data_IF_219389127833
#
_entry.id   IF_219389127833
#
_cell.length_a   1.000
_cell.length_b   1.000
_cell.length_c   1.000
_cell.angle_alpha   90.00
_cell.angle_beta   90.00
_cell.angle_gamma   90.00
#
_symmetry.space_group_name_H-M   'P 1'
#
loop_
_entity.id
_entity.type
_entity.pdbx_description
1 polymer ?
#
# COMPACT_ATOMS: atom_id res chain seq x y z
N UNK A 1 7.56 3.09 -0.09
CA UNK A 1 5.79 3.77 0.88
C UNK A 1 6.04 5.12 1.01
N UNK A 2 4.89 5.82 1.12
CA UNK A 2 5.10 7.55 1.18
C UNK A 2 5.36 7.43 2.90
N UNK A 3 5.92 8.88 3.32
CA UNK A 3 6.40 9.35 4.74
C UNK A 3 4.76 9.72 5.13
N UNK A 4 3.98 9.01 5.77
CA UNK A 4 2.90 9.11 6.35
C UNK A 4 2.47 9.25 7.49
N UNK A 5 2.90 8.18 8.06
CA UNK A 5 2.78 8.04 9.37
C UNK A 5 4.39 8.40 10.13
N UNK A 6 4.29 9.03 11.41
CA UNK A 6 5.11 9.52 12.05
C UNK A 6 5.94 8.29 12.18
N UNK A 7 7.11 8.13 12.32
CA UNK A 7 8.27 6.73 12.68
C UNK A 7 8.89 7.80 13.57
N UNK A 8 10.28 6.81 13.69
CA UNK A 8 11.62 6.77 14.16
C UNK A 8 11.37 7.89 15.34
N UNK A 9 12.43 9.23 15.55
CA UNK A 9 12.34 9.97 16.43
C UNK A 9 11.36 10.76 16.58
N UNK A 10 10.16 11.09 15.65
CA UNK A 10 9.40 11.46 15.91
C UNK A 10 7.95 10.76 16.50
N UNK A 11 7.98 9.88 16.90
CA UNK A 11 7.31 8.65 17.16
C UNK A 11 6.99 8.91 18.84
N UNK A 12 5.75 9.36 19.28
CA UNK A 12 5.65 9.60 20.48
C UNK A 12 5.89 8.63 21.54
N UNK A 13 6.33 8.78 22.70
CA UNK A 13 7.02 7.60 23.69
C UNK A 13 8.16 6.96 23.37
N UNK A 14 8.59 7.57 22.60
CA UNK A 14 10.29 6.58 22.14
C UNK A 14 11.15 6.56 23.27
N UNK A 15 11.51 5.08 23.68
CA UNK A 15 12.98 5.29 24.42
C UNK A 15 13.92 5.40 24.25
N UNK A 16 14.67 6.03 25.45
CA UNK A 16 16.12 6.26 24.86
C UNK A 16 16.80 5.28 24.50
N UNK A 17 16.82 3.95 24.76
CA UNK A 17 17.54 2.89 24.03
C UNK A 17 16.86 3.00 22.83
N UNK A 18 16.08 3.05 22.54
CA UNK A 18 15.36 2.76 20.81
C UNK A 18 16.28 3.60 19.88
N UNK A 19 16.05 4.97 20.37
CA UNK A 19 16.86 6.14 19.89
C UNK A 19 18.79 5.82 19.96
N UNK A 20 18.93 5.67 20.94
CA UNK A 20 20.41 4.90 20.93
C UNK A 20 20.76 3.51 19.62
N UNK A 21 19.96 2.84 19.93
CA UNK A 21 19.90 1.59 18.92
C UNK A 21 19.79 1.79 17.62
N UNK A 22 18.96 2.69 17.16
CA UNK A 22 19.01 3.50 16.04
C UNK A 22 20.33 4.41 15.02
N UNK A 23 20.52 5.20 16.53
CA UNK A 23 21.99 5.56 15.94
C UNK A 23 23.08 4.83 15.65
N UNK A 24 22.85 4.04 16.49
CA UNK A 24 24.16 2.66 16.07
C UNK A 24 23.78 2.04 14.56
N UNK A 25 22.57 1.61 13.88
CA UNK A 25 22.18 1.27 13.11
C UNK A 25 22.23 2.41 12.04
N UNK A 26 22.06 3.42 12.13
CA UNK A 26 22.72 3.89 11.01
C UNK A 26 24.16 4.60 10.53
N UNK A 27 24.57 4.28 12.25
CA UNK A 27 26.77 4.49 11.71
C UNK A 27 26.89 3.08 10.91
N UNK A 28 26.21 1.68 10.43
CA UNK A 28 26.48 0.35 10.30
C UNK A 28 25.66 0.70 8.59
N UNK A 29 25.36 2.14 8.19
CA UNK A 29 24.20 1.68 7.19
C UNK A 29 25.03 2.57 6.04
N UNK A 30 25.33 1.81 4.73
CA UNK A 30 26.15 2.48 3.80
C UNK A 30 25.54 3.87 3.18
N UNK A 31 23.81 3.01 2.20
CA UNK A 31 23.44 3.77 1.77
C UNK A 31 21.86 3.50 2.24
N UNK A 32 20.93 4.61 2.38
CA UNK A 32 19.45 4.47 2.18
C UNK A 32 18.53 4.99 1.03
N UNK A 33 18.19 3.95 0.91
CA UNK A 33 16.87 3.94 -0.79
C UNK A 33 15.65 5.08 -0.29
N UNK A 34 16.05 5.97 -0.98
CA UNK A 34 14.59 6.66 -1.28
C UNK A 34 13.90 6.34 -2.42
N UNK A 35 12.20 6.48 -2.03
CA UNK A 35 11.13 6.86 -2.95
C UNK A 35 10.44 8.17 -3.36
N UNK A 36 11.12 9.02 -2.38
CA UNK A 36 10.96 10.52 -3.00
C UNK A 36 11.68 11.37 -1.97
N UNK A 37 11.66 12.98 -2.34
CA UNK A 37 12.23 13.71 -1.50
C UNK A 37 11.24 14.23 -0.56
N UNK A 38 10.02 14.03 -0.24
CA UNK A 38 9.21 13.99 1.21
C UNK A 38 9.69 12.95 2.04
N UNK A 39 10.08 11.60 1.52
CA UNK A 39 10.47 10.59 2.10
C UNK A 39 11.80 10.92 2.50
N UNK A 40 13.11 11.30 1.99
CA UNK A 40 14.18 11.54 2.15
C UNK A 40 13.89 12.74 3.26
N UNK A 41 13.11 13.79 3.27
CA UNK A 41 13.16 14.89 4.18
C UNK A 41 12.70 14.13 5.51
N UNK A 42 11.58 13.77 5.79
CA UNK A 42 10.65 13.68 6.79
C UNK A 42 11.14 12.75 7.27
N UNK A 43 11.42 11.46 6.90
CA UNK A 43 11.63 9.74 7.11
C UNK A 43 13.08 9.98 7.37
N UNK A 44 14.32 9.81 6.41
CA UNK A 44 15.50 9.57 6.29
C UNK A 44 16.25 10.40 7.24
N UNK A 45 16.43 11.64 6.51
CA UNK A 45 17.01 13.15 7.67
C UNK A 45 16.47 13.33 8.69
N UNK A 46 14.75 13.43 8.83
CA UNK A 46 13.92 13.91 10.41
C UNK A 46 13.94 12.81 11.01
N UNK A 47 13.19 11.60 10.83
CA UNK A 47 12.74 10.89 11.32
C UNK A 47 13.80 9.73 12.22
N UNK A 48 14.86 9.45 11.08
CA UNK A 48 16.14 8.53 11.43
C UNK A 48 17.63 8.94 11.86
N UNK A 49 17.02 10.41 11.28
CA UNK A 49 18.60 11.53 11.46
C UNK A 49 19.58 10.65 11.13
N UNK A 50 19.44 10.19 9.54
CA UNK A 50 20.86 9.59 9.05
C UNK A 50 21.07 10.68 7.98
N UNK A 51 22.69 10.50 8.37
CA UNK A 51 23.86 11.83 7.67
C UNK A 51 24.36 11.17 6.58
N UNK A 52 24.27 9.52 5.74
CA UNK A 52 25.41 9.11 4.90
C UNK A 52 24.66 8.86 3.79
N UNK A 53 25.28 8.76 3.12
CA UNK A 53 24.76 8.46 1.39
C UNK A 53 23.09 7.66 0.91
N UNK A 54 22.66 8.87 0.15
CA UNK A 54 21.39 8.83 -0.16
C UNK A 54 21.11 7.82 -1.28
N UNK A 55 20.37 7.56 -1.72
CA UNK A 55 19.96 7.10 -3.15
C UNK A 55 18.68 7.20 -3.48
N UNK A 56 18.23 7.82 -4.77
CA UNK A 56 16.92 8.39 -5.11
C UNK A 56 16.79 7.79 -6.36
N UNK A 57 16.58 6.38 -5.83
CA UNK A 57 16.34 5.59 -7.24
C UNK A 57 14.68 4.76 -6.99
N UNK A 58 13.68 5.42 -5.89
CA UNK A 58 12.80 5.00 -6.08
C UNK A 58 12.88 3.58 -5.17
N UNK A 59 12.08 2.37 -5.25
CA UNK A 59 11.86 1.29 -4.10
C UNK A 59 11.88 -0.30 -4.97
N UNK A 60 12.94 -0.73 -5.01
CA UNK A 60 13.30 -2.06 -5.67
C UNK A 60 11.76 -3.01 -6.44
N UNK A 61 10.85 -3.16 -5.33
CA UNK A 61 9.81 -3.71 -5.14
C UNK A 61 8.77 -3.13 -6.00
N UNK A 62 9.01 -1.66 -6.37
CA UNK A 62 7.56 -1.40 -6.63
C UNK A 62 7.76 -1.39 -8.89
N UNK A 63 9.36 -1.93 -8.89
CA UNK A 63 9.38 -1.68 -10.08
C UNK A 63 8.61 -2.46 -10.88
N UNK A 64 8.44 -3.72 -10.52
CA UNK A 64 6.88 -5.20 -11.06
C UNK A 64 5.90 -3.98 -11.38
N UNK A 65 4.98 -3.01 -10.66
CA UNK A 65 4.04 -2.09 -10.91
C UNK A 65 4.26 -1.42 -12.16
N UNK A 66 5.25 -1.19 -13.06
CA UNK A 66 6.00 -0.45 -13.90
C UNK A 66 5.82 -1.26 -15.50
N UNK A 67 5.44 -2.83 -15.06
CA UNK A 67 6.02 -3.96 -16.70
C UNK A 67 4.27 -3.91 -16.60
N UNK A 68 5.12 -4.26 -17.71
CA UNK A 68 3.07 -5.32 -18.71
C UNK A 68 3.92 -6.57 -18.80
N UNK A 69 2.80 -7.30 -18.28
CA UNK A 69 3.42 -9.20 -18.63
C UNK A 69 2.14 -10.34 -18.59
N UNK A 70 1.34 -9.98 -19.56
CA UNK A 70 0.15 -10.67 -19.54
C UNK A 70 0.56 -11.88 -19.50
N UNK A 71 1.33 -12.79 -20.04
CA UNK A 71 1.28 -14.12 -19.46
C UNK A 71 1.58 -14.78 -17.69
N UNK A 72 2.51 -13.77 -16.66
CA UNK A 72 3.08 -13.58 -15.90
C UNK A 72 1.74 -13.46 -14.95
N UNK A 73 0.71 -12.39 -15.18
CA UNK A 73 -0.38 -12.11 -14.97
C UNK A 73 -1.45 -13.08 -14.68
N UNK A 74 -1.55 -13.85 -15.77
CA UNK A 74 -2.24 -15.24 -16.08
C UNK A 74 -1.74 -16.16 -14.83
N UNK A 75 -0.37 -16.35 -14.94
CA UNK A 75 0.23 -16.99 -13.83
C UNK A 75 -0.21 -17.14 -12.30
N UNK A 76 -0.06 -15.40 -12.48
CA UNK A 76 -0.53 -15.19 -11.38
C UNK A 76 -1.74 -15.89 -10.49
N UNK A 77 -3.07 -15.11 -11.63
CA UNK A 77 -4.26 -15.62 -11.61
C UNK A 77 -4.47 -17.07 -11.20
N UNK A 78 -4.05 -17.57 -12.24
CA UNK A 78 -4.14 -19.33 -11.94
C UNK A 78 -3.97 -19.57 -10.76
N UNK A 79 -2.41 -19.56 -10.32
CA UNK A 79 -1.66 -19.59 -8.92
C UNK A 79 -2.81 -19.14 -7.58
N UNK A 80 -3.47 -18.13 -7.77
CA UNK A 80 -4.52 -17.51 -6.44
C UNK A 80 -6.01 -18.16 -7.11
N UNK A 81 -5.77 -18.83 -7.70
CA UNK A 81 -7.65 -19.49 -8.22
C UNK A 81 -8.59 -18.11 -8.67
N UNK A 82 -8.04 -17.31 -9.19
CA UNK A 82 -8.93 -16.16 -9.70
C UNK A 82 -8.89 -16.62 -11.36
N UNK A 83 -10.06 -16.52 -12.02
CA UNK A 83 -11.01 -16.57 -13.52
C UNK A 83 -9.64 -15.40 -14.34
N UNK A 84 -9.02 -16.33 -15.58
CA UNK A 84 -8.08 -15.16 -16.77
C UNK A 84 -8.97 -13.61 -16.62
N UNK A 85 -10.27 -14.03 -16.87
CA UNK A 85 -11.27 -12.92 -17.30
C UNK A 85 -11.63 -11.96 -16.45
N UNK A 86 -11.77 -12.31 -14.87
CA UNK A 86 -12.21 -11.96 -14.02
C UNK A 86 -11.37 -10.49 -13.48
N UNK A 87 -11.98 -9.71 -13.28
CA UNK A 87 -11.46 -8.76 -12.48
C UNK A 87 -11.44 -8.55 -10.82
N UNK A 88 -10.17 -8.09 -10.10
CA UNK A 88 -9.49 -8.05 -8.92
C UNK A 88 -10.06 -7.01 -8.18
N UNK A 89 -10.47 -6.79 -6.89
CA UNK A 89 -10.46 -6.27 -6.29
C UNK A 89 -9.57 -7.25 -4.75
N UNK A 90 -8.27 -5.49 -4.09
CA UNK A 90 -7.88 -6.68 -3.41
C UNK A 90 -8.00 -6.17 -2.04
N UNK A 91 -8.64 -6.83 -0.82
CA UNK A 91 -8.78 -5.58 0.62
C UNK A 91 -7.69 -5.76 1.25
N UNK A 92 -6.48 -5.31 1.70
CA UNK A 92 -5.41 -5.73 2.48
C UNK A 92 -5.87 -4.68 3.77
N UNK A 93 -6.68 -4.81 5.29
CA UNK A 93 -6.79 -4.25 5.98
C UNK A 93 -5.52 -4.05 7.10
N UNK A 94 -4.75 -3.03 7.66
CA UNK A 94 -4.04 -2.72 8.59
C UNK A 94 -4.35 -3.86 10.09
N UNK A 95 -2.97 -4.40 10.46
CA UNK A 95 -3.27 -5.51 11.16
C UNK A 95 -4.17 -4.62 12.88
N UNK A 96 -4.67 -4.74 13.38
CA UNK A 96 -5.11 -3.99 15.15
C UNK A 96 -5.01 -5.08 16.23
N UNK A 97 -4.22 -4.72 17.36
CA UNK A 97 -3.92 -5.01 18.31
C UNK A 97 -4.88 -5.84 18.86
N UNK A 98 -6.24 -5.03 19.10
CA UNK A 98 -7.18 -5.74 19.72
C UNK A 98 -8.46 -5.52 18.21
N UNK A 99 -8.62 -6.69 18.09
CA UNK A 99 -9.51 -7.13 16.57
C UNK A 99 -11.01 -7.34 17.54
N UNK A 100 -11.63 -6.29 17.35
CA UNK A 100 -13.37 -7.58 16.97
C UNK A 100 -13.69 -7.11 16.07
N UNK A 101 -14.37 -8.89 15.78
CA UNK A 101 -14.64 -9.09 14.01
C UNK A 101 -15.49 -8.05 13.57
N UNK A 102 -16.29 -7.02 14.40
CA UNK A 102 -17.08 -6.08 13.99
C UNK A 102 -16.14 -4.95 13.29
N UNK A 103 -14.71 -4.89 13.61
CA UNK A 103 -14.12 -3.62 12.90
C UNK A 103 -13.58 -4.08 11.18
N UNK A 104 -13.70 -5.19 10.67
CA UNK A 104 -14.21 -5.34 9.27
C UNK A 104 -15.19 -5.54 8.70
N UNK A 105 -16.26 -5.71 9.16
CA UNK A 105 -17.67 -5.70 8.45
C UNK A 105 -17.95 -5.45 6.66
N UNK A 106 -17.43 -5.80 6.45
CA UNK A 106 -17.51 -5.05 4.65
C UNK A 106 -18.52 -5.81 3.99
N UNK A 107 -19.56 -5.01 3.86
CA UNK A 107 -20.83 -5.99 3.13
C UNK A 107 -20.12 -6.18 1.12
N UNK A 108 -19.53 -7.44 1.45
CA UNK A 108 -19.05 -7.78 0.74
C UNK A 108 -20.09 -8.21 -0.78
N UNK A 109 -21.69 -9.01 -0.82
CA UNK A 109 -22.21 -8.69 -1.49
C UNK A 109 -22.15 -7.09 -2.31
N UNK A 110 -23.00 -6.21 -1.40
CA UNK A 110 -23.22 -4.73 -1.93
C UNK A 110 -21.75 -4.74 -2.26
N UNK A 111 -20.68 -4.80 -2.33
CA UNK A 111 -19.27 -3.98 -2.69
C UNK A 111 -19.39 -4.78 -4.00
N UNK A 112 -19.51 -6.11 -4.72
CA UNK A 112 -19.46 -6.56 -5.47
C UNK A 112 -20.41 -5.92 -6.35
N UNK A 113 -21.44 -5.99 -6.03
CA UNK A 113 -22.51 -5.29 -6.83
C UNK A 113 -22.18 -3.76 -7.69
N UNK A 114 -21.73 -3.06 -6.60
CA UNK A 114 -21.39 -1.65 -6.87
C UNK A 114 -20.20 -1.62 -8.09
N UNK A 115 -19.13 -2.68 -7.56
CA UNK A 115 -18.00 -2.76 -8.59
C UNK A 115 -18.80 -3.51 -9.90
N UNK A 116 -19.72 -4.20 -9.99
CA UNK A 116 -19.98 -4.46 -11.29
C UNK A 116 -21.00 -3.60 -12.00
N UNK A 117 -22.17 -2.63 -11.38
CA UNK A 117 -22.90 -1.89 -11.87
C UNK A 117 -21.70 -0.56 -12.21
N UNK A 118 -20.56 0.02 -11.47
CA UNK A 118 -19.38 0.66 -11.96
C UNK A 118 -18.64 0.60 -12.88
N UNK A 119 -18.29 -0.61 -13.09
CA UNK A 119 -16.59 -0.42 -13.45
C UNK A 119 -17.36 -2.28 -14.60
N UNK A 120 -18.17 -2.69 -14.64
CA UNK A 120 -18.86 -4.25 -15.55
C UNK A 120 -17.98 -4.83 -15.14
N UNK A 121 -17.55 -5.98 -15.76
CA UNK A 121 -16.90 -7.44 -15.64
C UNK A 121 -17.81 -8.29 -14.33
N UNK A 122 -17.04 -9.28 -14.14
CA UNK A 122 -17.26 -10.63 -13.26
C UNK A 122 -16.10 -9.90 -12.34
N UNK A 123 -16.20 -9.40 -10.85
CA UNK A 123 -15.30 -9.59 -10.10
C UNK A 123 -14.48 -10.52 -8.98
N UNK A 124 -13.89 -10.47 -8.55
CA UNK A 124 -13.42 -11.29 -7.03
C UNK A 124 -12.52 -10.53 -6.34
N UNK A 125 -12.93 -10.92 -5.32
CA UNK A 125 -12.41 -10.04 -4.33
C UNK A 125 -11.63 -10.84 -3.15
N UNK A 126 -10.44 -10.18 -3.18
CA UNK A 126 -9.09 -10.81 -2.74
C UNK A 126 -9.10 -10.44 -1.39
N UNK A 127 -8.68 -11.38 -0.05
CA UNK A 127 -8.50 -11.10 1.31
C UNK A 127 -7.36 -11.22 0.91
N UNK A 128 -6.28 -9.79 1.78
CA UNK A 128 -5.06 -10.57 2.21
C UNK A 128 -4.89 -9.83 4.03
N UNK A 129 -5.30 -10.69 4.87
CA UNK A 129 -5.28 -10.05 6.06
C UNK A 129 -3.38 -10.67 6.94
N UNK A 130 -3.09 -9.61 7.52
CA UNK A 130 -2.08 -10.20 8.39
C UNK A 130 -1.78 -11.71 8.27
N UNK A 131 -0.58 -11.99 9.00
CA UNK A 131 -0.47 -13.40 9.03
C UNK A 131 -0.71 -13.43 10.69
N UNK A 132 -0.50 -12.68 11.24
CA UNK A 132 -0.98 -12.46 12.99
C UNK A 132 -2.08 -13.15 13.26
N UNK A 133 -3.73 -12.79 12.07
CA UNK A 133 -4.69 -12.47 11.87
C UNK A 133 -5.05 -14.03 11.97
N UNK A 134 -5.11 -14.87 12.82
CA UNK A 134 -5.69 -16.88 12.85
C UNK A 134 -7.16 -16.75 12.74
N UNK A 135 -7.78 -15.39 11.92
CA UNK A 135 -9.15 -16.18 11.70
C UNK A 135 -9.03 -17.08 10.63
N UNK A 136 -10.05 -17.91 10.90
CA UNK A 136 -10.84 -18.72 9.95
C UNK A 136 -11.65 -17.89 9.19
N UNK A 137 -11.31 -18.04 8.22
CA UNK A 137 -12.10 -17.27 7.10
C UNK A 137 -12.70 -18.29 5.84
N UNK A 138 -13.72 -18.63 6.50
CA UNK A 138 -14.78 -19.33 5.91
C UNK A 138 -15.86 -18.40 5.24
N UNK A 139 -15.32 -18.19 4.07
CA UNK A 139 -16.23 -17.23 2.91
C UNK A 139 -16.98 -18.37 2.22
N UNK A 140 -18.43 -18.76 2.03
CA UNK A 140 -19.20 -19.73 0.97
C UNK A 140 -19.49 -19.03 -0.12
N UNK A 141 -18.43 -17.77 -0.35
CA UNK A 141 -18.44 -17.24 -1.90
C UNK A 141 -17.29 -17.83 -2.52
N UNK A 142 -17.75 -18.37 -4.04
CA UNK A 142 -16.54 -18.48 -4.55
C UNK A 142 -15.72 -17.36 -5.20
N UNK A 143 -16.07 -16.36 -4.90
CA UNK A 143 -15.95 -14.96 -5.89
C UNK A 143 -15.24 -13.87 -4.54
N UNK A 144 -15.18 -15.00 -3.30
CA UNK A 144 -14.02 -14.68 -1.91
C UNK A 144 -12.96 -15.54 -1.79
N UNK A 145 -11.78 -15.06 -2.26
CA UNK A 145 -10.61 -15.59 -1.92
C UNK A 145 -9.50 -15.01 -0.90
N UNK A 146 -8.90 -16.13 0.13
CA UNK A 146 -8.20 -15.97 0.94
C UNK A 146 -6.69 -15.99 0.27
N UNK A 147 -5.89 -14.61 -0.05
CA UNK A 147 -4.81 -14.66 0.08
C UNK A 147 -3.75 -14.06 1.12
N UNK A 148 -3.89 -14.57 1.93
CA UNK A 148 -3.00 -14.20 3.05
C UNK A 148 -1.88 -15.03 2.87
N UNK A 149 -1.27 -16.22 2.57
CA UNK A 149 -0.73 -16.45 2.66
C UNK A 149 0.41 -16.20 1.68
N UNK A 150 0.21 -16.00 0.60
CA UNK A 150 0.55 -15.48 -0.75
C UNK A 150 2.04 -14.85 -0.42
N UNK A 151 2.96 -15.33 -0.70
CA UNK A 151 4.37 -14.42 -0.62
C UNK A 151 4.42 -12.91 -0.75
N UNK A 152 4.31 -12.53 -2.03
CA UNK A 152 4.87 -11.45 -2.52
C UNK A 152 2.97 -10.66 -3.24
N UNK A 153 3.44 -9.35 -2.03
CA UNK A 153 2.22 -8.61 -2.05
C UNK A 153 2.28 -7.77 -3.29
N UNK A 154 3.21 -7.09 -4.20
CA UNK A 154 3.40 -6.37 -4.78
C UNK A 154 3.35 -7.50 -6.18
N UNK A 155 3.23 -8.42 -6.14
CA UNK A 155 2.43 -9.19 -7.49
C UNK A 155 1.04 -9.49 -7.27
N UNK A 156 0.57 -9.46 -5.92
CA UNK A 156 -1.34 -9.42 -5.95
C UNK A 156 -1.34 -8.06 -6.34
N UNK A 157 -0.52 -6.75 -5.70
CA UNK A 157 -1.13 -5.57 -6.13
C UNK A 157 -0.75 -5.42 -7.72
N UNK A 158 -0.11 -5.88 -8.90
CA UNK A 158 -0.14 -5.93 -9.46
C UNK A 158 -1.20 -5.98 -10.64
N UNK A 159 -1.74 -7.17 -10.42
CA UNK A 159 -2.45 -8.43 -10.84
C UNK A 159 -3.95 -7.26 -10.37
N UNK A 160 -4.03 -6.63 -9.44
CA UNK A 160 -5.56 -5.92 -9.17
C UNK A 160 -5.65 -5.23 -9.67
N UNK A 161 -6.70 -5.06 -9.80
CA UNK A 161 -7.91 -3.59 -10.65
C UNK A 161 -7.99 -2.83 -9.88
N UNK A 162 -8.36 -3.07 -8.77
CA UNK A 162 -8.51 -1.88 -7.46
C UNK A 162 -8.32 -2.45 -6.15
N UNK A 163 -7.27 -1.87 -5.21
CA UNK A 163 -7.22 -1.71 -3.57
C UNK A 163 -7.98 -1.27 -3.26
N UNK A 164 -8.27 -1.87 -2.25
CA UNK A 164 -9.56 -1.41 -0.99
C UNK A 164 -8.28 -1.86 0.35
N UNK A 165 -8.10 -0.98 1.66
CA UNK A 165 -7.49 -1.01 2.30
C UNK A 165 -7.96 0.18 3.04
N UNK A 166 -6.74 0.74 4.57
CA UNK A 166 -7.19 1.49 5.41
C UNK A 166 -5.72 2.16 5.59
N UNK A 167 -4.89 1.95 6.32
CA UNK A 167 -4.64 2.73 6.77
C UNK A 167 -2.50 1.98 6.47
N UNK A 168 -2.62 1.43 5.13
CA UNK A 168 -1.44 0.54 4.84
C UNK A 168 -1.00 1.04 3.77
N UNK A 169 0.87 1.04 3.89
CA UNK A 169 1.56 1.52 2.90
C UNK A 169 1.58 1.06 1.64
N UNK A 170 0.90 0.25 1.58
CA UNK A 170 0.17 -0.61 -0.10
C UNK A 170 -0.28 0.52 -1.03
N UNK A 171 -1.31 1.40 -0.18
CA UNK A 171 -1.73 2.41 -1.06
C UNK A 171 -1.17 3.17 -2.00
N UNK A 172 0.40 3.80 -1.29
CA UNK A 172 1.51 4.29 -1.68
C UNK A 172 1.70 3.59 -2.73
N UNK A 173 2.31 1.92 -2.81
CA UNK A 173 2.71 1.79 -3.68
C UNK A 173 1.74 1.51 -4.88
N UNK A 174 0.64 0.92 -4.10
CA UNK A 174 -0.04 1.10 -5.57
C UNK A 174 -0.91 2.38 -6.34
N UNK A 175 -0.23 3.30 -5.97
CA UNK A 175 -1.16 4.52 -6.40
C UNK A 175 -0.10 4.57 -8.06
N UNK A 176 1.12 4.23 -8.09
CA UNK A 176 2.03 4.13 -9.03
C UNK A 176 1.79 3.44 -10.47
N UNK A 177 0.58 2.87 -9.97
CA UNK A 177 -0.71 2.00 -11.17
C UNK A 177 -1.34 3.06 -11.66
N UNK A 178 -2.10 3.92 -10.92
CA UNK A 178 -3.23 4.86 -10.80
C UNK A 178 -4.26 4.22 -11.05
N UNK A 179 -4.21 2.89 -10.66
CA UNK A 179 -5.93 2.08 -10.79
C UNK A 179 -6.48 2.80 -9.32
N UNK A 180 -7.51 2.99 -9.43
CA UNK A 180 -8.23 3.49 -7.90
C UNK A 180 -8.37 2.87 -6.91
N UNK A 181 -7.87 3.45 -5.37
CA UNK A 181 -7.61 2.71 -4.41
C UNK A 181 -8.61 3.67 -3.27
N UNK A 182 -9.32 2.86 -2.74
CA UNK A 182 -10.43 3.23 -1.74
C UNK A 182 -10.16 2.73 -0.12
N UNK A 183 -10.11 3.83 0.70
CA UNK A 183 -9.67 3.40 2.10
C UNK A 183 -11.21 3.40 2.72
N UNK A 184 -11.19 1.95 3.47
CA UNK A 184 -12.13 1.78 4.23
C UNK A 184 -12.16 1.95 5.44
N UNK A 185 -12.06 3.13 6.10
CA UNK A 185 -11.85 3.46 7.37
C UNK A 185 -12.70 3.21 8.54
N UNK A 186 -12.73 2.22 8.96
CA UNK A 186 -14.36 2.62 9.63
C UNK A 186 -13.90 2.69 11.17
N UNK A 187 -12.65 2.71 11.45
CA UNK A 187 -12.26 3.02 13.09
C UNK A 187 -11.05 4.67 13.34
N UNK A 188 -11.08 5.21 12.41
CA UNK A 188 -11.22 6.44 11.73
C UNK A 188 -10.27 7.20 12.95
N UNK A 189 -11.40 7.43 13.72
CA UNK A 189 -11.15 8.61 15.23
C UNK A 189 -10.21 7.68 16.22
N UNK A 190 -10.28 6.19 16.37
CA UNK A 190 -9.48 5.51 17.46
C UNK A 190 -8.17 5.25 16.76
N UNK A 191 -8.26 4.76 15.72
CA UNK A 191 -6.80 4.92 15.28
C UNK A 191 -5.96 6.33 14.79
N UNK A 192 -6.38 7.22 14.75
CA UNK A 192 -5.59 8.57 14.84
C UNK A 192 -5.16 9.03 16.18
N UNK A 193 -6.12 8.68 17.25
CA UNK A 193 -5.56 8.71 19.01
C UNK A 193 -4.25 7.69 18.92
N UNK A 194 -4.30 6.59 18.15
CA UNK A 194 -3.06 5.07 18.31
C UNK A 194 -2.03 5.32 18.08
N UNK A 195 -1.99 5.91 16.64
CA UNK A 195 -1.15 6.63 15.31
C UNK A 195 -1.04 8.01 15.03
N UNK A 196 0.10 8.73 14.70
CA UNK A 196 0.13 9.96 14.41
C UNK A 196 0.33 10.06 12.89
N UNK A 197 0.14 10.49 11.84
CA UNK A 197 0.05 10.81 10.65
C UNK A 197 0.97 12.14 10.92
N UNK A 198 1.57 12.43 9.30
CA UNK A 198 2.40 13.46 8.80
C UNK A 198 1.51 14.43 8.83
N UNK A 199 0.53 13.98 7.90
CA UNK A 199 -0.72 14.90 7.14
C UNK A 199 -2.04 14.29 7.41
N UNK A 200 -3.05 14.84 7.41
CA UNK A 200 -4.32 14.65 7.15
C UNK A 200 -4.64 13.81 6.03
N UNK A 201 -5.91 12.26 6.58
CA UNK A 201 -5.33 11.13 5.74
C UNK A 201 -6.68 11.94 4.81
N UNK A 202 -7.41 12.85 5.07
CA UNK A 202 -8.48 13.43 3.76
C UNK A 202 -7.76 14.54 2.63
N UNK A 203 -6.52 14.46 3.09
CA UNK A 203 -5.58 15.41 1.93
C UNK A 203 -5.12 14.40 1.22
N UNK A 204 -5.00 13.40 1.49
CA UNK A 204 -4.93 11.90 0.63
C UNK A 204 -5.40 12.27 -0.91
N UNK A 205 -4.57 11.24 -2.21
CA UNK A 205 -5.63 11.30 -3.14
C UNK A 205 -6.34 10.42 -3.50
N UNK A 206 -6.49 9.69 -2.20
CA UNK A 206 -7.09 8.12 -2.36
C UNK A 206 -9.23 8.45 -1.58
N UNK A 207 -10.03 7.75 -2.03
CA UNK A 207 -11.01 7.68 -1.67
C UNK A 207 -11.33 6.87 -0.17
N UNK A 208 -11.67 7.94 0.20
CA UNK A 208 -12.06 7.75 1.94
C UNK A 208 -13.82 7.45 2.30
N UNK A 209 -13.79 6.20 2.85
CA UNK A 209 -15.19 5.90 3.19
C UNK A 209 -15.06 5.42 4.95
N UNK A 210 -16.09 5.91 5.28
CA UNK A 210 -16.11 5.08 6.59
C UNK A 210 -17.01 3.85 7.15
N UNK A 211 -17.99 3.70 6.40
CA UNK A 211 -19.11 2.26 6.50
C UNK A 211 -19.55 2.16 4.74
N UNK A 212 -20.21 1.00 4.68
CA UNK A 212 -20.56 0.72 3.46
C UNK A 212 -21.32 1.60 2.79
N UNK A 213 -22.16 2.52 3.27
CA UNK A 213 -23.48 3.01 2.73
C UNK A 213 -21.93 4.23 1.73
N UNK A 214 -21.03 5.04 2.60
CA UNK A 214 -20.33 5.44 1.94
C UNK A 214 -19.68 5.12 1.06
N UNK A 215 -18.62 3.71 1.48
CA UNK A 215 -18.04 3.17 0.39
C UNK A 215 -18.91 2.73 -1.28
N UNK A 216 -20.04 2.65 -0.97
CA UNK A 216 -21.12 2.03 -1.95
C UNK A 216 -21.29 3.56 -2.72
N UNK A 217 -21.53 4.53 -2.77
CA UNK A 217 -21.93 5.89 -2.93
C UNK A 217 -20.37 6.06 -3.97
N UNK A 218 -19.04 6.24 -3.08
CA UNK A 218 -18.15 6.78 -3.89
C UNK A 218 -17.73 5.54 -4.79
N UNK A 219 -17.98 4.61 -5.02
CA UNK A 219 -17.63 3.65 -5.82
C UNK A 219 -18.27 3.83 -7.17
N UNK A 220 -20.08 4.22 -6.33
CA UNK A 220 -20.72 4.54 -7.95
C UNK A 220 -20.35 5.72 -8.54
N UNK A 221 -19.95 6.46 -7.75
CA UNK A 221 -19.66 7.98 -8.06
C UNK A 221 -18.38 7.80 -8.39
N UNK A 222 -17.35 6.78 -8.49
CA UNK A 222 -16.03 6.88 -8.92
C UNK A 222 -15.86 7.62 -10.20
N UNK A 223 -14.96 8.88 -10.51
CA UNK A 223 -14.32 9.71 -11.30
C UNK A 223 -13.06 9.43 -11.73
N UNK A 224 -12.29 8.31 -12.69
CA UNK A 224 -11.30 8.11 -13.43
C UNK A 224 -10.27 9.42 -13.68
N UNK A 225 -10.88 10.22 -14.48
CA UNK A 225 -10.31 11.25 -14.80
C UNK A 225 -9.51 12.02 -13.32
N UNK A 226 -10.49 12.82 -12.41
CA UNK A 226 -10.55 13.01 -11.08
C UNK A 226 -9.64 12.92 -10.75
N UNK A 227 -9.48 11.36 -9.84
CA UNK A 227 -8.77 10.57 -9.31
C UNK A 227 -7.42 10.47 -10.05
N UNK A 228 -7.17 9.87 -11.06
CA UNK A 228 -5.55 10.19 -12.01
C UNK A 228 -4.89 11.49 -11.97
N UNK A 229 -6.06 12.23 -11.67
CA UNK A 229 -4.92 14.10 -11.76
C UNK A 229 -4.81 14.08 -9.77
N UNK A 230 -5.67 13.13 -9.47
CA UNK A 230 -4.99 13.81 -7.86
C UNK A 230 -4.12 12.60 -7.43
N UNK A 231 -3.91 11.91 -8.03
CA UNK A 231 -2.46 10.82 -8.05
C UNK A 231 -1.39 11.37 -8.46
N UNK A 232 -1.34 12.14 -9.21
CA UNK A 232 -0.32 12.58 -10.35
C UNK A 232 0.00 13.50 -9.66
N UNK A 233 -0.58 14.85 -8.92
CA UNK A 233 -0.47 15.97 -8.71
C UNK A 233 0.25 15.12 -7.20
N UNK A 234 -0.45 14.67 -6.26
CA UNK A 234 0.34 13.61 -5.09
C UNK A 234 1.75 13.75 -5.52
N UNK A 235 2.23 12.74 -6.06
CA UNK A 235 3.13 12.09 -6.70
C UNK A 235 4.53 13.39 -7.52
N UNK A 236 3.66 14.23 -8.18
CA UNK A 236 4.62 15.63 -8.10
C UNK A 236 4.84 16.81 -6.69
N UNK A 237 3.96 16.54 -5.91
CA UNK A 237 4.41 17.14 -4.99
C UNK A 237 5.13 16.66 -3.87
N UNK A 238 5.15 15.64 -3.90
CA UNK A 238 6.00 14.48 -3.02
C UNK A 238 7.25 14.32 -3.53
N UNK A 239 7.74 14.84 -5.04
CA UNK A 239 8.58 14.59 -5.70
C UNK A 239 8.75 13.32 -5.58
N UNK A 240 8.40 12.35 -6.44
CA UNK A 240 8.82 10.91 -6.30
C UNK A 240 9.67 10.34 -7.30
N UNK A 241 10.47 9.30 -6.96
CA UNK A 241 11.80 8.86 -7.73
C UNK A 241 11.56 7.71 -8.52
N UNK A 242 10.24 7.21 -8.23
CA UNK A 242 9.71 6.38 -8.77
C UNK A 242 9.48 6.30 -10.12
N UNK A 243 10.45 5.17 -10.77
CA UNK A 243 10.73 5.15 -12.11
C UNK A 243 10.32 3.70 -12.83
N UNK A 244 10.06 2.67 -11.97
CA UNK A 244 10.29 1.06 -12.83
C UNK A 244 11.68 1.01 -12.90
N UNK A 245 12.84 1.88 -11.84
CA UNK A 245 14.18 0.94 -12.41
C UNK A 245 15.21 1.48 -11.50
N UNK A 246 14.31 0.82 -10.45
CA UNK A 246 14.98 1.36 -8.99
C UNK A 246 15.97 -0.17 -9.03
N UNK A 247 15.13 -1.35 -9.38
CA UNK A 247 16.50 -2.79 -9.35
C UNK A 247 17.63 -2.38 -9.58
N UNK A 248 17.61 -2.12 -10.87
CA UNK A 248 18.92 -1.98 -11.99
C UNK A 248 20.29 -0.88 -11.41
N UNK A 249 19.43 0.31 -10.85
CA UNK A 249 20.35 1.26 -10.35
C UNK A 249 21.07 0.90 -9.03
N UNK A 250 20.06 0.48 -8.01
CA UNK A 250 20.58 -0.21 -6.98
C UNK A 250 21.83 -1.77 -7.21
N UNK A 251 21.64 -2.60 -7.99
CA UNK A 251 22.49 -3.65 -8.67
C UNK A 251 23.58 -2.89 -9.30
N UNK A 252 23.44 -2.07 -9.92
CA UNK A 252 24.92 -1.23 -10.76
C UNK A 252 25.77 -0.83 -9.05
N UNK A 253 25.25 -0.44 -8.63
CA UNK A 253 25.97 0.55 -6.80
C UNK A 253 26.42 -0.39 -6.49
N UNK A 254 25.74 -1.56 -6.26
CA UNK A 254 26.34 -3.06 -5.13
C UNK A 254 27.45 -3.41 -6.25
N UNK A 255 27.66 -3.73 -7.27
CA UNK A 255 28.25 -4.07 -8.19
C UNK A 255 29.42 -3.47 -8.37
N UNK A 256 29.52 -2.16 -8.20
CA UNK A 256 30.66 -1.22 -8.62
C UNK A 256 31.39 -1.23 -7.14
N UNK A 257 30.81 -0.78 -6.32
CA UNK A 257 31.21 -1.44 -4.62
C UNK A 257 31.81 -2.78 -4.65
N UNK A 258 31.42 -3.42 -4.66
CA UNK A 258 31.99 -5.36 -5.12
C UNK A 258 33.81 -5.16 -5.55
N UNK A 259 33.42 -4.63 -6.44
CA UNK A 259 34.61 -4.25 -7.46
C UNK A 259 35.81 -3.41 -7.27
N UNK A 260 35.96 -3.07 -6.31
CA UNK A 260 37.17 -2.20 -5.58
C UNK A 260 37.16 -2.92 -4.20
#
# INVERSE_FOLDING_TARGET
GGSYKKVGNCTKNVSKLVLKRRSYFNLRTDAFISSSATFTNDTILGSFSYKGRIVNSGMPRNDILFTENNEKAKQIKQKIGVPEDAKILIYAPTYRQIIKYTDYLLDEKRLKHSLEERFGGNWVILYRLHPMLKCSFDSESHDVINVSDYNDMQELLWVSDILMTDYSSSMWDFSLTYKPCFLFATDLKEYQNERDFYSDIHTWPFILAENNDELNEKILSYNDEEYRQAVKKYHEDMGSYEKGSACKQITDIIMSECSK
#
